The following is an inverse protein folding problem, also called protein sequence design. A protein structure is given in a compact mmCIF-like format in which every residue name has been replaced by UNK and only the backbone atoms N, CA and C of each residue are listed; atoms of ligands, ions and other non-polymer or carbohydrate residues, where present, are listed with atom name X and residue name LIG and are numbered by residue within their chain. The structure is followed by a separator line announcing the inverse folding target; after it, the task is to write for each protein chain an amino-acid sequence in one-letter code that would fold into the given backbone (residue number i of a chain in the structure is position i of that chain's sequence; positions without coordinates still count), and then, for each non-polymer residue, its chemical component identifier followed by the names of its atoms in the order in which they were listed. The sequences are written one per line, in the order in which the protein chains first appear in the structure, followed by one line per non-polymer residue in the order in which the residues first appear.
data_IF_050707175637
#
_entry.id   IF_050707175637
#
_cell.length_a   1.000
_cell.length_b   1.000
_cell.length_c   1.000
_cell.angle_alpha   90.00
_cell.angle_beta   90.00
_cell.angle_gamma   90.00
#
_symmetry.space_group_name_H-M   'P 1'
#
loop_
_entity.id
_entity.type
_entity.pdbx_description
1 polymer ?
#
# COMPACT_ATOMS: atom_id res chain seq x y z
N UNK A 1 -21.85 -13.48 -3.62
CA UNK A 1 -20.67 -13.31 -4.90
C UNK A 1 -19.47 -13.89 -5.04
N UNK A 2 -19.32 -14.06 -6.19
CA UNK A 2 -18.52 -14.95 -6.74
C UNK A 2 -17.25 -13.92 -7.10
N UNK A 3 -15.55 -13.97 -7.25
CA UNK A 3 -14.75 -13.34 -7.52
C UNK A 3 -13.82 -14.25 -8.38
N UNK A 4 -13.87 -13.22 -9.96
CA UNK A 4 -12.84 -13.78 -10.99
C UNK A 4 -11.53 -12.76 -10.90
N UNK A 5 -10.62 -13.53 -10.75
CA UNK A 5 -9.24 -13.78 -10.61
C UNK A 5 -8.20 -12.90 -12.05
N UNK A 6 -7.74 -11.97 -12.44
CA UNK A 6 -6.95 -11.90 -13.65
C UNK A 6 -5.35 -11.33 -12.95
N UNK A 7 -4.66 -12.06 -13.40
CA UNK A 7 -3.29 -11.78 -13.02
C UNK A 7 -1.90 -11.88 -14.13
N UNK A 8 -0.82 -11.09 -13.66
CA UNK A 8 0.54 -12.02 -14.79
C UNK A 8 0.83 -12.93 -13.78
N UNK A 9 1.31 -13.77 -14.75
CA UNK A 9 2.14 -15.32 -14.22
C UNK A 9 3.73 -14.97 -14.97
N UNK A 10 5.11 -15.10 -14.32
CA UNK A 10 6.20 -15.66 -15.37
C UNK A 10 5.37 -17.09 -15.72
N UNK A 11 5.75 -17.04 -16.66
CA UNK A 11 5.66 -18.48 -17.84
C UNK A 11 7.13 -19.48 -18.00
N UNK A 12 6.87 -20.33 -18.10
CA UNK A 12 8.41 -21.08 -18.04
C UNK A 12 8.23 -21.13 -19.85
N UNK A 13 8.84 -20.97 -20.97
CA UNK A 13 9.21 -21.12 -21.90
C UNK A 13 8.37 -20.59 -23.30
N UNK A 14 7.80 -19.06 -22.49
CA UNK A 14 7.74 -17.57 -23.12
C UNK A 14 9.31 -17.48 -23.99
N UNK A 15 9.08 -17.40 -24.85
CA UNK A 15 10.48 -16.97 -25.49
C UNK A 15 9.88 -15.45 -25.69
N UNK A 16 10.30 -14.13 -25.30
CA UNK A 16 9.35 -13.20 -26.56
C UNK A 16 10.50 -13.27 -27.73
N UNK A 17 9.71 -12.87 -28.68
CA UNK A 17 10.64 -12.70 -29.90
C UNK A 17 11.53 -11.06 -29.57
N UNK A 18 12.42 -11.61 -30.46
CA UNK A 18 13.63 -10.35 -30.22
C UNK A 18 13.25 -8.84 -30.33
N UNK A 19 12.25 -8.48 -29.73
CA UNK A 19 11.75 -6.94 -29.81
C UNK A 19 12.51 -6.61 -28.89
N UNK A 20 13.14 -4.87 -29.12
CA UNK A 20 13.46 -4.01 -27.89
C UNK A 20 12.70 -3.51 -27.17
N UNK A 21 11.37 -3.98 -27.24
CA UNK A 21 10.74 -3.16 -26.29
C UNK A 21 9.21 -4.34 -25.85
N UNK A 22 9.72 -4.88 -24.40
CA UNK A 22 9.02 -5.40 -23.59
C UNK A 22 8.47 -4.85 -22.40
N UNK A 23 7.13 -5.36 -22.17
CA UNK A 23 7.18 -4.69 -20.45
C UNK A 23 7.28 -6.13 -20.16
N UNK A 24 7.26 -6.05 -18.71
CA UNK A 24 7.29 -6.92 -17.67
C UNK A 24 6.47 -6.56 -16.40
N UNK A 25 5.71 -7.05 -15.90
CA UNK A 25 4.20 -7.15 -15.28
C UNK A 25 4.94 -7.55 -13.65
N UNK A 26 4.84 -7.10 -12.51
CA UNK A 26 5.31 -7.89 -10.92
C UNK A 26 4.25 -8.50 -10.90
N UNK A 27 4.29 -9.81 -10.63
CA UNK A 27 3.46 -10.72 -10.42
C UNK A 27 3.41 -11.09 -8.84
N UNK A 28 4.20 -10.36 -7.79
CA UNK A 28 3.85 -10.66 -6.63
C UNK A 28 2.76 -10.02 -5.53
N UNK A 29 2.18 -8.85 -6.55
CA UNK A 29 1.02 -8.13 -6.32
C UNK A 29 0.05 -9.18 -6.13
N UNK A 30 -0.57 -9.94 -7.45
CA UNK A 30 -1.24 -10.85 -7.39
C UNK A 30 -1.55 -11.94 -6.33
N UNK A 31 -0.07 -12.20 -6.30
CA UNK A 31 0.02 -13.77 -5.13
C UNK A 31 -0.22 -12.86 -3.69
N UNK A 32 -0.13 -11.65 -3.26
CA UNK A 32 0.18 -11.25 -2.15
C UNK A 32 -1.91 -11.33 -1.94
N UNK A 33 -2.34 -10.49 -2.47
CA UNK A 33 -3.71 -10.38 -2.68
C UNK A 33 -4.49 -11.84 -2.68
N UNK A 34 -3.78 -13.01 -3.16
CA UNK A 34 -4.65 -14.25 -3.50
C UNK A 34 -4.39 -14.99 -2.41
N UNK A 35 -2.88 -14.96 -1.68
CA UNK A 35 -2.90 -15.18 -0.41
C UNK A 35 -3.19 -15.04 0.97
N UNK A 36 -4.23 -13.41 0.57
CA UNK A 36 -4.63 -12.84 2.07
C UNK A 36 -6.04 -13.82 1.58
N UNK A 37 -6.43 -13.61 0.30
CA UNK A 37 -8.14 -13.72 0.01
C UNK A 37 -8.30 -15.46 0.58
N UNK A 38 -6.97 -16.43 0.66
CA UNK A 38 -7.06 -17.56 0.70
C UNK A 38 -6.94 -17.84 2.14
N UNK A 39 -6.94 -16.91 3.22
CA UNK A 39 -5.85 -17.40 4.33
C UNK A 39 -4.16 -17.71 4.29
N UNK A 40 -4.26 -18.11 3.31
CA UNK A 40 -2.66 -18.93 3.62
C UNK A 40 -1.80 -18.36 4.59
N UNK A 41 -1.28 -19.03 5.33
CA UNK A 41 -0.35 -18.30 6.24
C UNK A 41 1.06 -17.99 5.73
N UNK A 42 1.51 -18.66 4.69
CA UNK A 42 3.09 -18.52 4.42
C UNK A 42 3.33 -17.26 3.02
N UNK A 43 2.24 -16.60 2.54
CA UNK A 43 2.00 -15.58 2.33
C UNK A 43 2.61 -14.25 2.71
N UNK A 44 2.55 -14.11 3.52
CA UNK A 44 3.49 -12.83 4.67
C UNK A 44 4.60 -13.26 5.51
N UNK A 45 5.05 -12.47 4.63
CA UNK A 45 6.89 -12.42 5.54
C UNK A 45 7.53 -11.68 6.54
N UNK A 46 6.31 -10.65 6.74
CA UNK A 46 7.07 -9.55 7.65
C UNK A 46 7.48 -9.65 8.94
N UNK A 47 7.04 -10.98 9.46
CA UNK A 47 7.70 -11.26 10.90
C UNK A 47 8.40 -12.83 10.83
N UNK A 48 9.22 -13.26 9.60
CA UNK A 48 9.92 -14.61 9.65
C UNK A 48 9.39 -15.44 10.76
N UNK A 49 10.77 -15.92 11.61
CA UNK A 49 10.10 -16.95 12.79
C UNK A 49 9.33 -16.09 13.59
N UNK A 50 9.33 -14.97 13.72
CA UNK A 50 8.26 -14.18 15.17
C UNK A 50 7.28 -14.32 14.99
N UNK A 51 6.45 -15.29 13.52
CA UNK A 51 5.25 -14.62 13.25
C UNK A 51 4.24 -15.55 14.03
N UNK A 52 2.93 -14.74 14.80
CA UNK A 52 2.13 -14.92 15.73
C UNK A 52 0.98 -15.17 14.77
N UNK A 53 0.84 -15.42 13.73
CA UNK A 53 -0.68 -15.74 12.68
C UNK A 53 -1.55 -14.43 13.71
N UNK A 54 -1.59 -13.03 13.27
CA UNK A 54 -2.16 -12.09 13.39
C UNK A 54 -3.23 -12.15 12.81
N UNK A 55 -3.44 -13.14 11.60
CA UNK A 55 -4.68 -13.14 10.76
C UNK A 55 -5.80 -14.44 11.05
N UNK A 56 -5.16 -15.06 11.89
CA UNK A 56 -5.91 -16.36 12.28
C UNK A 56 -7.03 -16.28 13.33
N UNK A 57 -6.99 -15.12 14.10
CA UNK A 57 -8.71 -14.92 14.70
C UNK A 57 -9.47 -14.60 13.76
N UNK A 58 -9.38 -14.00 12.90
CA UNK A 58 -10.38 -13.50 12.23
C UNK A 58 -11.14 -14.70 11.18
N UNK A 59 -10.55 -15.66 10.88
CA UNK A 59 -11.06 -17.12 10.29
C UNK A 59 -11.26 -16.77 9.45
N UNK A 60 -10.87 -15.24 7.74
CA UNK A 60 -11.22 -15.21 7.02
C UNK A 60 -10.34 -15.71 5.83
N UNK A 61 -11.49 -16.77 5.23
CA UNK A 61 -10.75 -17.51 4.41
C UNK A 61 -11.76 -17.63 3.14
N UNK A 62 -11.40 -16.83 2.18
CA UNK A 62 -12.35 -16.65 0.58
C UNK A 62 -12.18 -17.29 -0.29
N UNK A 63 -11.30 -18.21 -0.85
CA UNK A 63 -10.73 -19.11 -1.84
C UNK A 63 -12.28 -20.15 -2.16
N UNK A 64 -13.37 -20.35 -1.50
CA UNK A 64 -14.20 -21.04 -1.41
C UNK A 64 -15.18 -19.95 -2.66
N UNK A 65 -14.90 -18.14 -2.33
CA UNK A 65 -15.63 -17.83 -3.36
C UNK A 65 -14.84 -17.33 -4.22
N UNK A 66 -13.82 -17.66 -5.14
CA UNK A 66 -13.15 -17.22 -5.76
C UNK A 66 -13.55 -17.81 -6.98
N UNK A 67 -14.25 -17.67 -8.22
CA UNK A 67 -14.34 -18.55 -9.34
C UNK A 67 -13.61 -18.74 -10.27
N UNK A 68 -12.20 -18.58 -10.24
CA UNK A 68 -11.00 -19.00 -11.13
C UNK A 68 -9.70 -17.50 -11.04
N UNK A 69 -8.98 -18.65 -11.34
CA UNK A 69 -7.95 -17.61 -11.67
C UNK A 69 -7.31 -17.67 -12.94
N UNK A 70 -7.15 -16.31 -13.75
CA UNK A 70 -7.20 -16.35 -14.87
C UNK A 70 -5.93 -15.99 -15.36
N UNK A 71 -4.63 -17.03 -15.65
CA UNK A 71 -3.12 -16.55 -15.63
C UNK A 71 -2.91 -15.60 -17.20
N UNK A 72 -2.40 -14.52 -16.94
CA UNK A 72 -1.39 -14.10 -18.25
C UNK A 72 -0.07 -13.69 -18.28
N UNK A 73 0.85 -13.89 -19.00
CA UNK A 73 2.23 -14.18 -19.37
C UNK A 73 2.43 -12.59 -18.72
N UNK A 74 3.34 -12.46 -17.67
CA UNK A 74 4.39 -11.26 -17.38
C UNK A 74 5.16 -10.69 -18.11
N UNK A 75 5.60 -11.26 -18.86
CA UNK A 75 6.37 -10.60 -19.92
C UNK A 75 6.10 -10.99 -21.36
N UNK A 76 5.50 -9.69 -22.27
CA UNK A 76 4.91 -9.55 -23.05
C UNK A 76 5.62 -7.90 -23.96
N UNK A 77 5.27 -8.52 -25.49
CA UNK A 77 5.50 -6.52 -26.28
C UNK A 77 4.47 -5.89 -26.01
N UNK A 78 5.76 -4.63 -25.66
CA UNK A 78 4.78 -3.30 -24.86
C UNK A 78 3.36 -3.03 -25.83
N UNK A 79 3.34 -3.32 -26.93
CA UNK A 79 2.34 -3.05 -27.96
C UNK A 79 1.97 -4.58 -28.74
N UNK A 80 0.81 -4.95 -28.71
CA UNK A 80 0.24 -5.93 -28.92
C UNK A 80 -0.34 -5.59 -30.59
N UNK A 81 -0.05 -6.44 -31.35
CA UNK A 81 -1.37 -6.11 -32.66
C UNK A 81 -2.39 -6.84 -32.94
N UNK A 82 -2.75 -7.88 -32.17
CA UNK A 82 -3.93 -8.74 -31.82
C UNK A 82 -4.44 -9.31 -30.01
N UNK A 83 -4.65 -7.98 -29.57
CA UNK A 83 -4.72 -7.84 -27.90
C UNK A 83 -5.80 -9.15 -27.99
N UNK A 84 -6.64 -9.22 -28.89
CA UNK A 84 -8.24 -10.20 -28.73
C UNK A 84 -8.03 -11.79 -28.83
N UNK A 85 -6.50 -12.08 -29.33
CA UNK A 85 -5.99 -13.15 -29.17
C UNK A 85 -5.87 -13.78 -27.91
N UNK A 86 -5.63 -13.22 -26.82
CA UNK A 86 -5.40 -13.52 -25.46
C UNK A 86 -6.43 -13.43 -24.46
N UNK A 87 -7.70 -13.67 -24.84
CA UNK A 87 -9.46 -13.31 -24.77
C UNK A 87 -9.48 -15.14 -23.90
N UNK A 88 -9.70 -15.48 -22.68
CA UNK A 88 -9.71 -16.05 -22.56
C UNK A 88 -11.09 -16.65 -22.87
N UNK A 89 -11.33 -18.42 -23.89
CA UNK A 89 -12.04 -18.55 -24.09
C UNK A 89 -13.55 -18.89 -23.81
N UNK A 90 -13.37 -19.56 -22.34
CA UNK A 90 -14.51 -19.73 -21.31
C UNK A 90 -14.02 -19.02 -20.05
N UNK A 91 -14.81 -18.19 -18.91
CA UNK A 91 -14.60 -17.53 -17.95
C UNK A 91 -15.91 -18.68 -16.98
N UNK A 92 -15.39 -19.08 -16.13
CA UNK A 92 -16.15 -19.75 -14.54
C UNK A 92 -17.83 -18.21 -14.38
N UNK A 93 -18.65 -18.88 -14.12
CA UNK A 93 -19.75 -17.69 -13.93
C UNK A 93 -19.09 -16.68 -12.56
N UNK A 94 -19.15 -15.28 -12.58
CA UNK A 94 -19.08 -14.19 -11.48
C UNK A 94 -19.77 -13.39 -11.74
N UNK A 95 -19.93 -12.34 -10.55
CA UNK A 95 -20.43 -11.12 -10.31
C UNK A 95 -19.07 -10.39 -10.35
N UNK A 96 -18.15 -10.55 -9.83
CA UNK A 96 -16.64 -9.01 -9.79
C UNK A 96 -16.11 -10.13 -10.22
N UNK A 97 -14.92 -9.12 -11.18
CA UNK A 97 -13.81 -9.13 -11.68
C UNK A 97 -12.73 -8.54 -10.81
N UNK A 98 -11.20 -8.98 -10.71
CA UNK A 98 -10.60 -8.33 -10.08
C UNK A 98 -8.87 -8.17 -10.63
N UNK A 99 -8.67 -7.71 -11.44
CA UNK A 99 -7.65 -7.85 -12.37
C UNK A 99 -6.63 -6.94 -11.82
N UNK A 100 -5.11 -7.64 -11.51
CA UNK A 100 -3.75 -6.92 -10.83
C UNK A 100 -2.80 -7.50 -11.60
N UNK A 101 -2.39 -6.26 -12.02
CA UNK A 101 -0.89 -6.46 -13.19
C UNK A 101 -1.08 -7.29 -14.36
N UNK A 102 -2.00 -7.02 -15.54
CA UNK A 102 -2.03 -7.66 -16.46
C UNK A 102 -1.84 -6.55 -17.57
N UNK A 103 -1.96 -7.08 -18.81
CA UNK A 103 -1.19 -6.33 -19.94
C UNK A 103 -2.43 -5.56 -20.83
N UNK A 104 -2.41 -3.70 -20.45
CA UNK A 104 -3.50 -3.00 -20.43
C UNK A 104 -4.39 -3.38 -21.64
N UNK A 105 -3.70 -3.60 -23.10
CA UNK A 105 -4.46 -3.78 -24.05
C UNK A 105 -5.60 -5.47 -23.87
N UNK A 106 -4.59 -6.05 -23.39
CA UNK A 106 -5.49 -7.46 -22.99
C UNK A 106 -6.86 -7.24 -22.01
N UNK A 107 -6.34 -6.20 -20.76
CA UNK A 107 -7.98 -6.08 -20.00
C UNK A 107 -8.64 -4.98 -20.66
N UNK A 108 -8.60 -4.34 -22.15
CA UNK A 108 -9.56 -3.48 -22.49
C UNK A 108 -10.16 -4.48 -23.30
N UNK A 109 -9.88 -5.43 -23.98
CA UNK A 109 -10.39 -6.37 -24.88
C UNK A 109 -11.41 -7.43 -23.78
N UNK A 110 -10.84 -7.64 -22.48
CA UNK A 110 -11.84 -8.43 -21.46
C UNK A 110 -12.58 -7.53 -21.31
N UNK A 111 -12.30 -6.32 -20.97
CA UNK A 111 -13.77 -5.25 -20.23
C UNK A 111 -14.52 -5.03 -21.22
N UNK A 112 -14.76 -4.84 -22.79
CA UNK A 112 -15.63 -5.43 -23.59
C UNK A 112 -16.56 -6.39 -23.53
N UNK A 113 -16.02 -7.38 -23.30
CA UNK A 113 -16.87 -8.82 -23.11
C UNK A 113 -17.53 -8.80 -21.72
N UNK A 114 -17.60 -8.20 -20.42
CA UNK A 114 -17.87 -7.77 -19.55
C UNK A 114 -19.34 -8.26 -19.56
N UNK A 115 -20.34 -7.60 -20.29
CA UNK A 115 -21.31 -7.51 -20.23
C UNK A 115 -22.34 -9.29 -20.68
N UNK A 116 -21.68 -9.88 -21.43
CA UNK A 116 -22.05 -11.09 -21.66
C UNK A 116 -21.36 -12.12 -20.60
N UNK A 117 -20.38 -11.69 -20.01
CA UNK A 117 -20.01 -12.71 -19.08
C UNK A 117 -20.79 -12.46 -17.78
N UNK A 118 -21.83 -11.52 -17.30
CA UNK A 118 -22.41 -11.12 -16.45
C UNK A 118 -21.81 -10.52 -15.47
N UNK A 119 -20.57 -10.16 -15.49
CA UNK A 119 -20.10 -9.08 -14.30
C UNK A 119 -20.82 -7.96 -14.25
N UNK A 120 -20.65 -7.64 -12.95
CA UNK A 120 -21.61 -6.68 -12.03
C UNK A 120 -20.27 -5.49 -11.74
N UNK A 121 -19.12 -5.84 -11.26
CA UNK A 121 -18.04 -4.95 -11.30
C UNK A 121 -16.57 -5.14 -11.49
N UNK A 122 -16.38 -4.61 -11.75
CA UNK A 122 -14.16 -4.76 -11.70
C UNK A 122 -13.60 -3.91 -11.02
N UNK A 123 -12.79 -4.35 -10.33
CA UNK A 123 -11.62 -3.72 -9.73
C UNK A 123 -10.17 -3.90 -10.37
N UNK A 124 -9.59 -2.79 -10.51
CA UNK A 124 -8.55 -2.50 -11.02
C UNK A 124 -7.38 -1.62 -10.20
N UNK A 125 -6.77 -2.61 -9.20
CA UNK A 125 -5.72 -1.88 -8.84
C UNK A 125 -4.71 -0.84 -8.85
N UNK A 126 -4.01 0.12 -9.05
CA UNK A 126 -3.06 0.75 -9.31
C UNK A 126 -1.73 0.35 -8.39
N UNK A 127 -1.04 -0.11 -8.19
CA UNK A 127 -0.25 -0.73 -7.21
C UNK A 127 1.40 -0.12 -7.57
N UNK A 128 1.37 0.17 -8.63
CA UNK A 128 2.54 0.88 -9.31
C UNK A 128 2.45 2.35 -10.22
N UNK A 129 3.24 3.13 -10.44
CA UNK A 129 3.04 3.76 -11.22
C UNK A 129 3.42 3.40 -13.33
N UNK A 130 2.41 3.81 -13.52
CA UNK A 130 2.78 3.40 -15.32
C UNK A 130 1.99 1.91 -15.66
N UNK A 131 0.98 1.94 -14.53
CA UNK A 131 0.75 0.12 -15.37
C UNK A 131 -0.45 0.63 -16.28
N UNK A 132 -1.23 1.39 -16.22
CA UNK A 132 -2.18 1.39 -17.22
C UNK A 132 -2.35 3.16 -17.08
N UNK A 133 -2.21 3.11 -18.72
CA UNK A 133 -2.27 4.53 -18.91
C UNK A 133 -3.31 5.01 -18.84
N UNK A 134 -3.59 6.41 -18.74
CA UNK A 134 -4.82 7.60 -18.15
C UNK A 134 -5.59 7.42 -19.19
N UNK A 135 -4.85 7.41 -20.64
CA UNK A 135 -6.03 6.90 -21.73
C UNK A 135 -6.76 5.67 -22.11
N UNK A 136 -5.98 4.39 -21.25
CA UNK A 136 -6.74 3.17 -21.18
C UNK A 136 -7.69 3.26 -20.07
N UNK A 137 -7.09 3.70 -19.21
CA UNK A 137 -8.28 4.54 -17.90
C UNK A 137 -9.60 4.73 -18.16
N UNK A 138 -9.89 5.91 -18.82
CA UNK A 138 -10.93 6.84 -19.18
C UNK A 138 -11.28 5.57 -20.35
N UNK A 139 -10.87 4.80 -21.34
CA UNK A 139 -11.46 4.30 -22.31
C UNK A 139 -12.44 2.76 -21.68
N UNK A 140 -11.35 2.39 -20.61
CA UNK A 140 -11.75 1.20 -19.86
C UNK A 140 -13.55 1.77 -18.73
N UNK A 141 -13.44 2.79 -18.40
CA UNK A 141 -14.48 2.99 -17.52
C UNK A 141 -15.60 3.70 -18.57
N UNK A 142 -15.20 4.09 -20.08
CA UNK A 142 -16.21 3.94 -21.05
C UNK A 142 -16.98 2.81 -21.49
N UNK A 143 -15.98 1.99 -21.51
CA UNK A 143 -16.50 0.91 -22.05
C UNK A 143 -17.12 -0.54 -20.78
N UNK A 144 -16.80 -0.29 -19.40
CA UNK A 144 -17.95 -0.30 -17.85
C UNK A 144 -19.08 0.12 -17.99
N UNK A 145 -19.33 1.48 -18.20
CA UNK A 145 -20.57 2.42 -18.37
C UNK A 145 -21.53 1.33 -19.68
N UNK A 146 -20.99 1.67 -20.54
CA UNK A 146 -21.73 1.25 -21.65
C UNK A 146 -22.36 -0.66 -21.41
N UNK A 147 -21.76 -0.88 -20.93
CA UNK A 147 -21.64 -2.22 -20.43
C UNK A 147 -22.37 -2.60 -18.72
N UNK A 148 -22.98 -1.44 -18.25
CA UNK A 148 -23.69 -1.58 -16.74
C UNK A 148 -22.78 -2.04 -15.70
N UNK A 149 -21.62 -1.88 -15.85
CA UNK A 149 -20.42 -2.48 -15.11
C UNK A 149 -20.11 -1.57 -14.14
N UNK A 150 -20.00 -1.88 -12.74
CA UNK A 150 -19.04 -0.66 -12.11
C UNK A 150 -17.43 -0.76 -12.37
N UNK A 151 -16.96 0.28 -11.77
CA UNK A 151 -15.71 0.23 -12.26
C UNK A 151 -14.72 1.02 -11.08
N UNK A 152 -13.83 0.14 -10.21
CA UNK A 152 -12.88 1.19 -9.78
C UNK A 152 -11.39 0.89 -10.27
N UNK A 153 -10.62 1.70 -10.34
CA UNK A 153 -8.88 2.05 -10.08
C UNK A 153 -8.39 2.70 -9.11
N UNK A 154 -8.35 1.78 -7.92
CA UNK A 154 -8.27 2.15 -6.77
C UNK A 154 -6.57 2.86 -6.53
N UNK A 155 -6.09 3.57 -6.19
CA UNK A 155 -4.40 3.96 -5.94
C UNK A 155 -3.93 4.26 -5.05
N UNK A 156 -3.11 3.05 -4.23
CA UNK A 156 -3.25 1.78 -4.12
C UNK A 156 -4.80 1.13 -3.90
N UNK A 157 -4.68 -0.34 -4.09
CA UNK A 157 -5.82 -0.77 -3.35
C UNK A 157 -6.29 -0.69 -2.34
N UNK A 158 -5.86 -0.34 -1.15
CA UNK A 158 -6.28 -0.07 -0.22
C UNK A 158 -7.13 1.23 -0.14
N UNK A 159 -6.82 1.97 -1.11
CA UNK A 159 -7.97 3.05 -1.12
C UNK A 159 -9.18 2.86 -2.00
N UNK A 160 -9.61 1.65 -1.85
CA UNK A 160 -10.81 1.86 -2.42
C UNK A 160 -12.34 2.04 -1.24
N UNK A 161 -13.32 2.39 -1.86
CA UNK A 161 -13.92 3.23 -1.02
C UNK A 161 -15.39 3.27 -2.08
N UNK A 162 -15.79 2.54 -1.87
CA UNK A 162 -17.17 2.61 -2.87
C UNK A 162 -18.35 2.86 -1.99
N UNK A 163 -19.37 3.63 -3.17
CA UNK A 163 -20.75 4.21 -2.96
C UNK A 163 -21.22 3.13 -1.91
N UNK A 164 -22.20 3.45 -1.11
CA UNK A 164 -23.25 2.32 -0.01
C UNK A 164 -23.87 2.28 -1.23
N UNK A 165 -24.15 0.60 -1.57
CA UNK A 165 -25.57 0.13 -2.00
C UNK A 165 -24.86 -0.76 -3.14
N UNK A 166 -23.43 -0.15 -3.75
CA UNK A 166 -22.63 -0.68 -4.76
C UNK A 166 -22.46 -1.99 -5.10
N UNK A 167 -22.39 -2.54 -6.00
CA UNK A 167 -21.94 -4.15 -6.28
C UNK A 167 -20.16 -3.89 -5.64
N UNK A 168 -18.95 -3.01 -5.46
CA UNK A 168 -18.26 -2.84 -5.01
C UNK A 168 -17.80 -2.36 -3.14
N UNK A 169 -19.44 -1.72 -3.15
CA UNK A 169 -19.20 -1.97 -1.72
C UNK A 169 -19.68 -3.09 -1.38
N UNK A 170 -20.07 -3.96 -1.73
CA UNK A 170 -20.67 -5.17 -1.43
C UNK A 170 -19.18 -6.28 -1.94
N UNK A 171 -18.98 -6.21 -2.67
CA UNK A 171 -17.11 -6.85 -2.77
C UNK A 171 -16.46 -6.25 -1.36
N UNK A 172 -16.30 -5.16 -1.36
CA UNK A 172 -15.51 -4.47 -0.10
C UNK A 172 -15.99 -5.23 1.88
N UNK A 173 -17.23 -5.67 1.61
CA UNK A 173 -17.82 -5.78 2.94
C UNK A 173 -17.79 -7.44 3.29
N UNK A 174 -18.35 -8.45 1.49
CA UNK A 174 -18.39 -8.99 1.54
C UNK A 174 -16.72 -10.17 1.90
N UNK A 175 -15.57 -9.68 1.07
CA UNK A 175 -14.45 -9.68 1.18
C UNK A 175 -13.50 -9.28 2.61
N UNK A 176 -14.07 -8.36 3.20
CA UNK A 176 -13.41 -7.39 4.10
C UNK A 176 -12.30 -6.77 3.58
N UNK A 177 -12.20 -5.89 2.38
CA UNK A 177 -10.77 -5.62 1.92
C UNK A 177 -11.48 -4.42 1.05
N UNK A 178 -10.27 -3.31 1.28
CA UNK A 178 -10.32 -2.35 0.85
C UNK A 178 -9.95 -0.99 1.51
N UNK A 179 -10.30 0.25 1.86
CA UNK A 179 -9.98 1.49 2.65
C UNK A 179 -10.20 0.77 3.78
N UNK A 180 -8.77 0.17 4.97
CA UNK A 180 -8.74 0.12 5.51
C UNK A 180 -9.84 0.83 7.18
N UNK A 181 -10.41 0.18 8.01
CA UNK A 181 -11.25 -0.01 8.92
C UNK A 181 -10.73 -1.05 10.33
N UNK A 182 -10.19 -0.38 11.23
CA UNK A 182 -9.99 -0.87 12.55
C UNK A 182 -10.68 -0.15 13.92
N UNK A 183 -11.51 -0.79 13.91
CA UNK A 183 -11.88 -0.70 15.53
C UNK A 183 -11.05 -0.24 16.94
N UNK A 184 -10.54 0.18 17.42
CA UNK A 184 -9.96 0.72 18.74
C UNK A 184 -10.56 0.60 19.70
N UNK A 185 -10.25 -0.32 20.78
CA UNK A 185 -11.11 0.06 22.20
C UNK A 185 -9.98 0.59 22.54
N UNK A 186 -9.87 1.81 23.78
CA UNK A 186 -9.16 2.56 24.81
C UNK A 186 -9.74 2.63 25.87
N UNK A 187 -8.88 2.38 26.75
CA UNK A 187 -9.04 2.53 28.59
C UNK A 187 -7.72 3.50 28.91
N UNK A 188 -8.29 4.14 29.18
CA UNK A 188 -7.31 5.52 29.75
C UNK A 188 -6.41 6.13 27.88
N UNK A 189 -5.18 6.41 28.53
CA UNK A 189 -4.13 6.67 27.15
C UNK A 189 -3.76 4.89 27.01
N UNK A 190 -4.50 4.26 26.69
CA UNK A 190 -4.05 3.04 25.86
C UNK A 190 -5.24 2.03 25.30
N UNK A 191 -4.19 1.53 23.85
CA UNK A 191 -5.28 0.65 23.20
C UNK A 191 -5.14 -0.49 23.69
N UNK A 192 -6.47 -1.17 24.21
CA UNK A 192 -6.26 -2.45 24.68
C UNK A 192 -6.62 -3.30 23.56
N UNK A 193 -7.47 -3.06 22.81
CA UNK A 193 -7.65 -4.02 21.19
C UNK A 193 -7.99 -2.88 20.21
N UNK A 194 -7.39 -3.85 18.77
CA UNK A 194 -7.72 -3.33 17.54
C UNK A 194 -8.03 -4.39 16.51
N UNK A 195 -9.23 -4.47 16.43
CA UNK A 195 -10.37 -4.98 15.65
C UNK A 195 -9.97 -4.60 14.08
N UNK A 196 -9.68 -5.55 13.02
CA UNK A 196 -9.84 -5.50 11.55
C UNK A 196 -10.93 -5.26 11.12
N UNK A 197 -11.80 -4.65 10.87
CA UNK A 197 -13.08 -4.55 10.03
C UNK A 197 -12.87 -4.50 8.60
N UNK A 198 -11.82 -3.75 8.09
CA UNK A 198 -11.65 -4.20 6.91
C UNK A 198 -10.08 -3.82 6.48
N UNK A 199 -9.72 -4.92 5.42
CA UNK A 199 -8.22 -4.85 5.36
C UNK A 199 -7.46 -4.92 3.85
N UNK A 200 -6.24 -3.98 4.10
CA UNK A 200 -5.63 -3.43 2.95
C UNK A 200 -5.56 -4.78 2.32
N UNK A 201 -5.78 -5.10 0.49
CA UNK A 201 -5.90 -6.09 0.24
C UNK A 201 -4.24 -6.86 0.26
N UNK A 202 -3.42 -6.35 1.01
CA UNK A 202 -1.69 -7.12 0.67
C UNK A 202 -1.87 -7.66 1.92
N UNK A 203 -3.02 -7.52 3.38
CA UNK A 203 -2.96 -8.13 4.74
C UNK A 203 -2.52 -6.97 5.38
N UNK A 204 -1.55 -5.80 5.35
CA UNK A 204 -1.00 -4.80 6.12
C UNK A 204 -1.60 -4.14 7.11
N UNK A 205 -2.80 -4.13 7.26
CA UNK A 205 -3.55 -3.69 8.07
C UNK A 205 -3.72 -4.72 9.41
N UNK A 206 -3.62 -6.03 9.32
CA UNK A 206 -3.51 -6.77 10.29
C UNK A 206 -2.36 -6.98 10.84
N UNK A 207 -1.08 -6.82 9.99
CA UNK A 207 0.11 -6.43 10.89
C UNK A 207 -0.12 -5.43 11.50
N UNK A 208 -0.37 -3.92 10.99
CA UNK A 208 -0.35 -2.26 11.98
C UNK A 208 -1.37 -2.74 13.14
N UNK A 209 -2.55 -3.37 13.06
CA UNK A 209 -3.37 -3.68 14.24
C UNK A 209 -2.80 -4.14 15.35
N UNK A 210 -1.98 -5.42 15.39
CA UNK A 210 -1.17 -6.25 16.06
C UNK A 210 -0.25 -5.19 17.00
N UNK A 211 0.26 -4.26 16.27
CA UNK A 211 1.67 -3.47 17.15
C UNK A 211 0.45 -1.68 17.52
N UNK A 212 -0.60 -1.91 17.12
CA UNK A 212 -1.33 -0.99 17.77
C UNK A 212 -1.37 -1.14 19.09
N UNK A 213 -1.84 -2.49 19.08
CA UNK A 213 -2.42 -3.13 20.65
C UNK A 213 -1.42 -2.64 21.30
N UNK A 214 -2.15 -2.47 22.49
CA UNK A 214 -0.54 -2.04 23.98
C UNK A 214 -0.01 -1.33 24.09
N UNK A 215 0.12 -0.34 22.86
CA UNK A 215 0.30 1.06 22.76
C UNK A 215 -0.90 2.39 23.40
N UNK A 216 0.25 3.28 23.85
CA UNK A 216 -0.52 4.47 24.26
C UNK A 216 -0.62 4.97 23.17
N UNK A 217 -1.72 5.84 23.25
CA UNK A 217 -2.58 6.73 22.20
C UNK A 217 -2.11 8.06 22.17
N UNK A 218 -1.09 7.98 21.50
CA UNK A 218 -0.76 9.24 20.89
C UNK A 218 -0.14 9.81 19.40
N UNK A 219 0.11 10.70 19.30
CA UNK A 219 0.35 11.41 17.89
C UNK A 219 2.02 10.13 17.13
N UNK A 220 2.47 10.32 18.10
CA UNK A 220 3.62 9.54 17.61
C UNK A 220 3.59 7.91 16.80
N UNK A 221 2.05 7.24 17.43
CA UNK A 221 1.74 6.27 16.75
C UNK A 221 1.19 6.16 15.50
N UNK A 222 1.54 7.18 14.73
CA UNK A 222 1.41 7.41 13.13
C UNK A 222 2.83 6.70 12.61
N UNK A 223 3.69 7.47 12.69
CA UNK A 223 5.44 7.56 12.73
C UNK A 223 5.43 6.42 12.98
N UNK A 224 5.52 5.55 14.46
CA UNK A 224 6.23 4.69 15.25
C UNK A 224 5.49 3.27 14.84
N UNK A 225 3.84 2.98 14.68
CA UNK A 225 3.29 2.17 14.40
C UNK A 225 3.21 2.30 12.71
N UNK A 226 2.39 3.09 12.81
CA UNK A 226 1.81 2.92 11.14
C UNK A 226 2.48 2.78 9.76
N UNK A 227 3.49 4.15 9.60
CA UNK A 227 4.66 4.29 8.81
C UNK A 227 5.59 3.03 8.87
N UNK A 228 6.23 3.03 10.09
CA UNK A 228 7.78 1.94 10.33
C UNK A 228 7.22 0.62 9.68
N UNK A 229 5.48 0.16 10.56
CA UNK A 229 5.49 -0.79 10.20
C UNK A 229 5.25 -1.09 8.67
N UNK A 230 4.37 -0.23 8.02
CA UNK A 230 3.86 -0.30 6.66
C UNK A 230 5.31 -0.56 6.01
N UNK A 231 6.49 0.48 5.80
CA UNK A 231 7.21 0.31 4.80
C UNK A 231 8.16 -0.90 5.68
N UNK A 232 8.10 -1.89 6.81
CA UNK A 232 8.76 -2.74 7.14
C UNK A 232 7.84 -4.07 6.57
N UNK A 233 6.72 -4.00 6.09
CA UNK A 233 5.64 -4.68 5.18
C UNK A 233 5.85 -4.80 4.10
N UNK A 234 6.14 -6.21 3.56
CA UNK A 234 5.76 -6.26 1.94
C UNK A 234 4.70 -6.19 1.50
N UNK A 235 4.38 -4.40 1.63
CA UNK A 235 3.19 -4.08 0.52
C UNK A 235 3.50 -4.65 -0.73
N UNK A 236 2.17 -4.35 -1.40
CA UNK A 236 2.21 -4.06 -2.88
C UNK A 236 2.26 -2.92 -3.58
N UNK A 237 1.99 -1.69 -2.81
CA UNK A 237 2.08 -0.51 -3.16
C UNK A 237 3.77 -0.28 -3.42
N UNK A 238 3.98 0.12 -4.76
CA UNK A 238 5.31 0.48 -4.99
C UNK A 238 5.57 1.69 -4.30
N UNK A 239 7.26 1.90 -3.83
CA UNK A 239 7.98 2.53 -4.10
C UNK A 239 8.77 3.33 -4.87
N UNK A 240 8.68 3.64 -6.22
CA UNK A 240 8.67 4.08 -7.35
C UNK A 240 7.72 5.74 -7.07
N UNK A 241 8.54 6.42 -7.51
CA UNK A 241 7.30 8.16 -7.48
C UNK A 241 6.58 7.47 -8.32
N UNK A 242 5.32 8.56 -7.76
CA UNK A 242 3.81 8.57 -9.06
C UNK A 242 3.86 9.95 -9.31
N UNK A 243 3.93 10.64 -10.12
CA UNK A 243 3.27 12.01 -10.58
C UNK A 243 2.14 12.34 -10.16
N UNK A 244 1.07 11.24 -10.70
CA UNK A 244 -0.25 11.18 -10.40
C UNK A 244 -0.46 11.60 -8.84
N UNK A 245 0.50 10.63 -8.02
CA UNK A 245 0.54 11.55 -6.78
C UNK A 245 1.10 12.26 -6.06
N UNK A 246 2.50 12.69 -6.98
CA UNK A 246 3.58 13.42 -6.22
C UNK A 246 3.93 12.55 -5.05
N UNK A 247 4.13 11.48 -4.65
CA UNK A 247 4.71 10.98 -3.89
C UNK A 247 4.84 9.23 -4.29
N UNK A 248 4.98 8.34 -3.39
CA UNK A 248 5.42 6.78 -4.17
C UNK A 248 3.79 6.52 -3.72
N UNK A 249 3.20 5.19 -3.85
CA UNK A 249 2.20 4.37 -3.80
C UNK A 249 1.83 4.43 -2.41
N UNK A 250 3.45 3.82 -1.52
CA UNK A 250 3.52 3.30 -0.83
C UNK A 250 3.05 4.33 0.46
N UNK A 251 3.36 5.44 -0.21
CA UNK A 251 3.14 6.30 1.37
C UNK A 251 1.87 6.85 1.10
N UNK A 252 0.89 6.96 -0.12
CA UNK A 252 0.07 7.02 0.01
C UNK A 252 -1.02 5.75 0.63
N UNK A 253 -0.69 4.99 0.72
CA UNK A 253 -0.99 3.42 1.76
C UNK A 253 -0.80 3.73 3.28
N UNK A 254 0.18 4.76 3.21
CA UNK A 254 0.62 5.22 4.92
C UNK A 254 -0.10 5.87 5.28
N UNK A 255 -0.60 7.12 4.73
CA UNK A 255 -1.85 8.36 4.91
C UNK A 255 -3.02 7.44 5.21
N UNK A 256 -3.12 6.35 3.96
CA UNK A 256 -4.44 5.73 4.26
C UNK A 256 -4.66 4.73 5.24
N UNK A 257 -3.77 4.64 6.22
CA UNK A 257 -3.45 3.97 7.40
C UNK A 257 -3.36 4.71 8.29
N UNK A 258 -2.97 5.94 8.64
CA UNK A 258 -3.31 6.63 9.45
C UNK A 258 -4.53 7.12 9.63
N UNK A 259 -5.61 6.94 8.90
CA UNK A 259 -6.92 7.17 9.14
C UNK A 259 -7.31 6.44 10.05
N UNK A 260 -7.08 5.12 10.52
CA UNK A 260 -7.35 4.41 11.80
C UNK A 260 -7.29 5.20 13.06
N UNK A 261 -6.75 6.24 13.06
CA UNK A 261 -6.26 7.07 14.36
C UNK A 261 -7.04 8.52 14.64
N UNK A 262 -7.55 8.88 13.55
CA UNK A 262 -8.20 9.96 13.44
C UNK A 262 -9.36 10.11 14.39
N UNK A 263 -10.54 9.34 14.37
CA UNK A 263 -11.54 9.56 15.80
C UNK A 263 -11.09 9.67 16.95
N UNK A 264 -9.70 9.60 16.88
CA UNK A 264 -8.85 9.24 18.91
C UNK A 264 -7.70 10.62 18.59
N UNK A 265 -7.58 10.72 17.22
CA UNK A 265 -6.11 12.43 17.56
C UNK A 265 -6.25 12.83 16.21
N UNK A 266 -7.71 12.93 15.67
CA UNK A 266 -7.96 14.30 14.83
C UNK A 266 -6.80 13.73 13.22
N UNK A 267 -7.42 14.55 11.92
CA UNK A 267 -6.43 14.57 11.43
C UNK A 267 -4.82 15.08 11.29
N UNK A 268 -3.47 14.66 10.47
CA UNK A 268 -2.52 14.80 10.89
C UNK A 268 -2.47 16.23 10.38
N UNK A 269 -1.37 17.03 11.32
CA UNK A 269 -0.96 18.08 10.94
C UNK A 269 -0.84 18.30 9.52
N UNK A 270 -1.36 19.73 8.93
CA UNK A 270 -1.16 19.73 7.28
C UNK A 270 0.25 20.01 7.50
N UNK A 271 0.87 18.89 5.95
CA UNK A 271 2.57 18.89 5.69
C UNK A 271 2.99 20.61 4.91
N UNK A 272 3.52 21.17 6.34
CA UNK A 272 4.16 22.67 5.52
C UNK A 272 4.99 22.43 4.24
N UNK A 273 4.56 23.05 3.15
CA UNK A 273 5.60 22.71 2.28
C UNK A 273 5.01 22.16 0.81
N UNK A 274 3.31 22.38 0.76
CA UNK A 274 2.77 21.95 -0.39
C UNK A 274 2.87 22.74 -1.14
N UNK A 275 3.02 22.17 -2.69
CA UNK A 275 3.47 23.18 -4.10
C UNK A 275 2.15 22.39 -4.87
N UNK A 276 1.94 23.45 -5.58
CA UNK A 276 1.05 23.25 -7.49
C UNK A 276 1.92 22.57 -8.21
N UNK A 277 1.71 21.61 -8.87
CA UNK A 277 2.40 20.70 -9.52
C UNK A 277 2.10 21.37 -10.79
N UNK A 278 3.29 21.84 -12.15
CA UNK A 278 3.00 22.51 -13.36
C UNK A 278 1.60 21.61 -14.31
N UNK A 279 0.91 20.07 -13.42
CA UNK A 279 0.01 19.27 -13.88
C UNK A 279 -1.09 19.70 -13.20
N UNK A 280 -1.15 20.55 -12.19
CA UNK A 280 -2.03 20.93 -11.18
C UNK A 280 -2.45 20.23 -9.85
N UNK A 281 -1.24 19.63 -9.96
CA UNK A 281 -1.84 18.88 -8.36
C UNK A 281 -1.16 18.97 -7.24
N UNK A 282 -1.92 19.57 -6.00
CA UNK A 282 -1.23 19.98 -4.69
C UNK A 282 -0.14 18.81 -4.36
N UNK A 283 1.06 19.06 -4.36
CA UNK A 283 2.01 17.50 -3.59
C UNK A 283 2.85 18.32 -2.71
N UNK A 284 3.13 17.55 -1.71
CA UNK A 284 4.05 17.60 -0.68
C UNK A 284 5.25 18.03 -1.30
N UNK A 285 5.98 19.10 -0.92
CA UNK A 285 7.59 20.18 -1.38
C UNK A 285 8.41 18.77 -1.08
N UNK A 286 9.33 18.00 -2.06
CA UNK A 286 9.89 16.84 -2.18
C UNK A 286 11.26 17.81 -1.89
N UNK A 287 11.83 17.33 -0.28
CA UNK A 287 12.72 18.11 0.43
C UNK A 287 14.04 17.38 -0.83
N UNK A 288 14.84 18.51 -1.17
CA UNK A 288 15.71 18.37 -2.25
C UNK A 288 16.74 17.07 -1.44
N UNK A 289 17.57 16.61 -1.81
CA UNK A 289 18.98 15.48 -0.99
C UNK A 289 19.68 16.39 -0.66
N UNK A 290 19.73 17.34 -1.23
CA UNK A 290 20.91 18.57 -0.08
C UNK A 290 20.48 18.94 0.72
N UNK A 291 19.20 19.76 0.68
CA UNK A 291 18.11 20.01 1.40
C UNK A 291 18.21 18.93 3.09
N UNK A 292 17.56 18.01 2.23
CA UNK A 292 17.73 16.44 3.46
C UNK A 292 18.74 16.11 4.28
N UNK A 293 19.95 15.88 3.22
CA UNK A 293 21.52 15.74 3.94
C UNK A 293 21.71 17.02 5.15
N UNK A 294 21.33 18.54 4.64
CA UNK A 294 21.40 19.33 5.54
C UNK A 294 20.61 19.54 6.77
N UNK A 295 19.49 18.98 6.67
CA UNK A 295 18.08 18.71 8.04
C UNK A 295 19.11 17.46 8.70
N UNK A 296 19.19 16.73 7.90
CA UNK A 296 20.40 15.54 8.78
C UNK A 296 21.62 15.97 9.55
N UNK A 297 22.14 16.94 8.92
CA UNK A 297 23.61 17.63 9.73
C UNK A 297 23.45 18.39 10.49
N UNK A 298 21.89 19.34 10.56
CA UNK A 298 21.75 20.13 11.78
C UNK A 298 21.15 19.69 12.72
N UNK A 299 20.16 18.52 12.35
CA UNK A 299 19.73 17.45 13.45
C UNK A 299 20.71 16.76 14.09
N UNK A 300 21.86 16.41 13.57
CA UNK A 300 23.02 15.48 14.50
C UNK A 300 23.75 16.77 15.35
N UNK A 301 23.81 18.30 14.42
CA UNK A 301 24.53 19.05 15.20
C UNK A 301 23.79 19.70 16.78
N UNK A 302 22.48 19.98 16.07
CA UNK A 302 21.26 19.71 17.59
C UNK A 302 21.67 18.73 18.75
N UNK A 303 21.51 17.65 18.35
CA UNK A 303 21.93 16.21 19.32
C UNK A 303 22.96 16.33 20.21
N UNK A 304 24.20 17.15 19.30
CA UNK A 304 25.30 17.18 19.77
C UNK A 304 25.52 18.06 20.59
N UNK A 305 24.53 19.22 20.45
CA UNK A 305 24.67 20.77 21.43
C UNK A 305 23.96 20.71 22.99
N UNK A 306 22.68 19.44 22.66
CA UNK A 306 21.89 18.99 24.14
C UNK A 306 22.90 18.37 24.82
N UNK A 307 23.43 17.43 24.12
CA UNK A 307 24.11 16.29 24.74
C UNK A 307 25.48 17.08 25.19
N UNK A 308 25.87 18.17 25.31
CA UNK A 308 27.23 18.80 25.82
C UNK A 308 27.04 18.90 26.96
N UNK A 309 25.29 19.16 27.40
CA UNK A 309 25.27 19.65 28.62
C UNK A 309 24.14 18.69 29.90
N UNK A 310 24.03 17.55 29.32
CA UNK A 310 23.06 16.53 29.73
C UNK A 310 24.06 15.22 29.15
N UNK A 311 24.80 14.06 30.10
CA UNK A 311 25.17 12.45 29.86
C UNK A 311 24.09 11.96 29.05
N UNK A 312 22.91 12.00 29.35
CA UNK A 312 22.09 10.96 28.86
C UNK A 312 20.34 11.91 28.39
N UNK A 313 20.16 11.98 26.78
CA UNK A 313 18.87 12.26 26.84
C UNK A 313 17.93 11.32 26.39
N UNK A 314 16.91 10.69 26.42
CA UNK A 314 15.39 9.94 25.76
C UNK A 314 15.35 10.23 24.52
N UNK A 315 14.86 9.28 23.52
CA UNK A 315 14.62 9.66 22.19
C UNK A 315 13.25 10.37 22.14
N UNK A 316 12.73 10.79 23.57
CA UNK A 316 11.18 11.38 23.30
C UNK A 316 11.69 13.51 23.37
N UNK A 317 12.92 13.25 24.09
CA UNK A 317 13.53 14.93 24.69
C UNK A 317 13.94 14.92 22.93
N UNK A 318 15.01 14.14 22.58
CA UNK A 318 15.60 14.33 21.38
C UNK A 318 14.52 14.30 19.94
N UNK A 319 13.96 14.18 19.75
CA UNK A 319 12.11 14.09 18.60
C UNK A 319 11.53 15.86 19.09
N UNK A 320 11.74 16.13 20.54
CA UNK A 320 10.99 17.31 20.71
C UNK A 320 12.24 18.33 20.35
N UNK A 321 13.53 18.35 20.03
CA UNK A 321 14.60 19.26 20.02
C UNK A 321 13.54 20.11 18.64
N UNK A 322 13.43 21.57 18.92
CA UNK A 322 13.05 22.56 17.67
C UNK A 322 13.91 22.08 16.97
N UNK A 323 12.82 22.57 15.16
CA UNK A 323 13.81 22.66 13.74
C UNK A 323 14.57 21.09 13.51
N UNK A 324 14.38 20.26 13.81
CA UNK A 324 14.55 18.85 13.37
C UNK A 324 13.39 17.79 12.98
N UNK A 325 12.75 16.99 11.91
CA UNK A 325 12.19 16.39 11.67
C UNK A 325 12.86 14.87 12.43
N UNK A 326 11.40 13.97 12.66
CA UNK A 326 11.75 12.61 13.32
C UNK A 326 12.69 11.87 12.31
N UNK A 327 12.44 12.32 10.99
CA UNK A 327 13.27 11.22 10.08
C UNK A 327 14.91 11.68 10.12
N UNK A 328 14.76 13.31 10.40
CA UNK A 328 16.25 13.10 10.34
C UNK A 328 16.91 13.68 11.31
N UNK A 329 16.16 13.51 12.97
CA UNK A 329 16.67 12.85 13.67
C UNK A 329 17.26 11.46 14.17
N UNK A 330 16.34 10.84 13.25
CA UNK A 330 17.15 9.18 13.60
C UNK A 330 18.00 8.72 12.19
N UNK A 331 18.17 9.56 11.23
CA UNK A 331 19.22 9.48 10.52
C UNK A 331 20.44 10.21 10.95
N UNK A 332 20.59 11.22 11.67
CA UNK A 332 21.68 11.93 12.31
C UNK A 332 22.11 10.42 13.65
N UNK A 333 21.04 10.01 14.18
CA UNK A 333 21.65 9.12 15.02
C UNK A 333 22.12 8.12 14.56
N UNK A 334 21.43 7.66 13.34
CA UNK A 334 22.46 6.19 13.15
C UNK A 334 23.69 6.55 12.92
N UNK A 335 24.27 8.38 12.10
CA UNK A 335 25.12 8.68 11.47
C UNK A 335 25.92 8.98 12.76
N UNK A 336 25.63 10.14 13.46
CA UNK A 336 26.73 9.81 15.13
C UNK A 336 27.14 8.42 15.53
N UNK A 337 26.47 7.58 15.70
CA UNK A 337 26.40 6.46 16.11
C UNK A 337 27.36 5.76 15.41
N UNK A 338 27.80 5.40 14.11
CA UNK A 338 28.18 4.98 13.31
C UNK A 338 29.60 5.55 13.22
N UNK A 339 29.58 7.00 13.10
CA UNK A 339 31.32 7.44 13.77
C UNK A 339 31.62 7.99 14.98
N UNK A 340 30.94 7.12 15.97
CA UNK A 340 31.53 6.95 17.44
C UNK A 340 31.51 7.93 17.97
N UNK A 341 30.15 9.16 17.83
CA UNK A 341 30.07 10.50 18.44
C UNK A 341 29.21 10.07 19.77
N UNK A 342 28.37 9.56 19.40
CA UNK A 342 27.59 8.88 20.54
C UNK A 342 27.29 7.29 20.85
N UNK A 343 26.05 7.18 22.46
CA UNK A 343 26.08 5.68 22.40
C UNK A 343 24.82 6.05 22.90
N UNK A 344 24.13 4.90 22.78
CA UNK A 344 22.95 4.25 22.61
C UNK A 344 22.33 2.66 23.86
N UNK A 345 21.77 3.42 24.81
CA UNK A 345 21.47 2.56 25.96
C UNK A 345 20.12 2.44 26.30
N UNK A 346 19.14 1.59 25.95
CA UNK A 346 18.18 1.27 26.79
C UNK A 346 16.90 2.32 26.26
N UNK A 347 16.52 2.95 25.19
CA UNK A 347 16.32 4.34 24.65
C UNK A 347 16.74 5.56 25.01
N UNK A 348 17.77 5.45 25.60
CA UNK A 348 18.50 6.72 25.87
C UNK A 348 19.42 7.23 24.90
N UNK A 349 19.81 7.98 24.47
CA UNK A 349 21.33 8.20 23.68
C UNK A 349 22.33 9.38 24.60
N UNK A 350 23.90 8.83 24.53
CA UNK A 350 24.52 9.39 25.37
C UNK A 350 25.80 9.75 25.09
N UNK A 351 26.60 10.70 25.48
CA UNK A 351 27.85 10.67 24.91
C UNK A 351 29.34 9.63 24.66
N UNK A 352 29.69 9.38 23.46
CA UNK A 352 30.17 8.29 23.75
C UNK A 352 31.76 8.17 24.55
#
# INVERSE_FOLDING_TARGET
MRLLILRSQAREGFAPGTSDYLLSLDTRYAERVLGNLRGEERFCTACYPDCVSCRKPYQRQFGHRIAGVIDFPATLPYLLERPGDWLPPVLPPHEVMLAIHIHEQILLEILKQTRRWGTKAVVIPLEAPGWISPAARREAARICRENGVEVSFPKPFCTLDPLPGSWLARFRDEFHLGRPKVDLTVEGDRIEKALVRVSAPCGSTYYIARWLAGRRMSADLRYEVISRRLHSYPCTGSMEWDEEIGDTVLHLADRVHEEILIPFLGPPAPQEGMFLSPLGFMLPKPVPPQENWQNIEDAAHAILRSLRDKDWMSLAELRGLKDASPAAINSALIILRRDGRIRMKAGKVGKA
#
